data_IF_486902241044
#
_entry.id   IF_486902241044
#
_cell.length_a   1.000
_cell.length_b   1.000
_cell.length_c   1.000
_cell.angle_alpha   90.00
_cell.angle_beta   90.00
_cell.angle_gamma   90.00
#
_symmetry.space_group_name_H-M   'P 1'
#
loop_
_entity.id
_entity.type
_entity.pdbx_description
1 polymer ?
#
# COMPACT_ATOMS: atom_id res chain seq x y z
N UNK A 1 -39.92 -30.84 -34.59
CA UNK A 1 -38.57 -30.57 -34.90
C UNK A 1 -38.38 -28.91 -34.77
N UNK A 2 -37.99 -28.86 -33.40
CA UNK A 2 -37.35 -27.46 -33.17
C UNK A 2 -36.65 -28.03 -31.76
N UNK A 3 -34.83 -27.71 -31.98
CA UNK A 3 -33.93 -28.05 -30.79
C UNK A 3 -34.29 -27.09 -29.90
N UNK A 4 -34.05 -27.60 -28.62
CA UNK A 4 -33.86 -27.25 -27.32
C UNK A 4 -32.45 -27.53 -26.94
N UNK A 5 -31.66 -27.36 -27.51
CA UNK A 5 -30.47 -28.39 -27.02
C UNK A 5 -29.78 -27.01 -26.37
N UNK A 6 -29.24 -26.31 -25.42
CA UNK A 6 -28.18 -25.73 -25.11
C UNK A 6 -28.55 -25.56 -23.53
N UNK A 7 -27.98 -27.09 -22.43
CA UNK A 7 -27.70 -26.67 -21.10
C UNK A 7 -26.67 -25.94 -20.69
N UNK A 8 -26.39 -24.73 -20.52
CA UNK A 8 -25.55 -24.35 -20.17
C UNK A 8 -24.53 -25.01 -18.95
N UNK A 9 -23.60 -25.59 -19.14
CA UNK A 9 -22.65 -26.44 -18.47
C UNK A 9 -21.51 -24.90 -18.48
N UNK A 10 -21.25 -24.27 -17.33
CA UNK A 10 -20.04 -23.64 -17.05
C UNK A 10 -20.45 -22.49 -16.54
N UNK A 11 -19.20 -21.62 -15.91
CA UNK A 11 -19.80 -19.89 -15.66
C UNK A 11 -20.06 -19.70 -16.61
N UNK A 12 -21.66 -18.84 -16.49
CA UNK A 12 -22.04 -17.05 -17.28
C UNK A 12 -20.58 -16.42 -17.35
N UNK A 13 -20.82 -15.32 -18.31
CA UNK A 13 -19.98 -14.34 -18.13
C UNK A 13 -20.73 -13.27 -16.85
N UNK A 14 -20.42 -13.98 -15.81
CA UNK A 14 -20.72 -12.77 -14.20
C UNK A 14 -20.03 -11.38 -14.82
N UNK A 15 -20.31 -10.56 -15.03
CA UNK A 15 -19.46 -9.44 -15.18
C UNK A 15 -18.32 -9.12 -13.63
N UNK A 16 -17.17 -9.69 -13.90
CA UNK A 16 -16.04 -9.87 -12.95
C UNK A 16 -14.82 -9.95 -13.43
N UNK A 17 -13.88 -9.31 -12.60
CA UNK A 17 -12.61 -9.34 -13.18
C UNK A 17 -11.66 -10.22 -13.15
N UNK A 18 -11.13 -10.96 -14.48
CA UNK A 18 -10.69 -12.47 -14.34
C UNK A 18 -9.21 -11.79 -13.34
N UNK A 19 -8.94 -12.88 -12.51
CA UNK A 19 -7.92 -12.95 -11.67
C UNK A 19 -6.95 -14.05 -12.28
N UNK A 20 -5.68 -13.06 -12.25
CA UNK A 20 -4.83 -13.49 -12.74
C UNK A 20 -3.85 -14.19 -11.65
N UNK A 21 -3.46 -15.30 -11.62
CA UNK A 21 -2.83 -16.35 -10.72
C UNK A 21 -1.70 -16.24 -10.91
N UNK A 22 -0.63 -16.64 -10.45
CA UNK A 22 1.10 -17.43 -10.92
C UNK A 22 0.44 -18.65 -10.88
N UNK A 23 1.42 -19.36 -11.40
CA UNK A 23 1.12 -20.40 -11.79
C UNK A 23 1.47 -21.94 -11.09
N UNK A 24 2.57 -21.53 -10.26
CA UNK A 24 2.57 -21.81 -8.77
C UNK A 24 2.18 -21.44 -7.24
N UNK A 25 1.22 -20.48 -7.62
CA UNK A 25 0.58 -20.07 -6.58
C UNK A 25 -0.78 -21.19 -5.63
N UNK A 26 -0.63 -22.02 -6.60
CA UNK A 26 -1.81 -23.44 -5.67
C UNK A 26 -0.75 -23.73 -4.95
N UNK A 27 0.42 -24.46 -5.66
CA UNK A 27 1.55 -25.72 -5.31
C UNK A 27 2.33 -25.14 -4.27
N UNK A 28 2.60 -23.68 -4.06
CA UNK A 28 3.13 -22.81 -2.72
C UNK A 28 2.46 -22.93 -1.86
N UNK A 29 0.98 -22.20 -1.94
CA UNK A 29 0.09 -22.32 -0.69
C UNK A 29 0.09 -23.64 -0.38
N UNK A 30 -0.68 -24.83 -0.78
CA UNK A 30 -0.32 -25.87 -0.37
C UNK A 30 1.24 -26.39 0.38
N UNK A 31 2.02 -26.17 0.47
CA UNK A 31 3.44 -26.31 0.93
C UNK A 31 3.61 -25.35 1.95
N UNK A 32 2.49 -24.47 2.78
CA UNK A 32 2.86 -23.82 3.93
C UNK A 32 1.80 -23.32 4.57
N UNK A 33 1.63 -23.09 5.62
CA UNK A 33 0.73 -23.37 6.64
C UNK A 33 0.12 -21.51 6.51
N UNK A 34 -1.25 -21.68 5.31
CA UNK A 34 -1.62 -20.11 5.07
C UNK A 34 -3.02 -20.59 5.45
N UNK A 35 -3.54 -19.78 6.99
CA UNK A 35 -4.95 -19.64 6.93
C UNK A 35 -5.81 -18.96 5.80
N UNK A 36 -7.55 -19.63 5.86
CA UNK A 36 -8.09 -18.49 5.51
C UNK A 36 -7.81 -17.18 4.74
N UNK A 37 -7.98 -16.45 5.74
CA UNK A 37 -7.39 -14.51 5.97
C UNK A 37 -5.60 -14.46 5.38
N UNK A 38 -4.92 -15.99 5.17
CA UNK A 38 -3.44 -15.67 4.46
C UNK A 38 -4.32 -15.80 2.94
N UNK A 39 -4.85 -17.09 2.28
CA UNK A 39 -5.41 -16.85 1.47
C UNK A 39 -6.07 -15.77 0.51
N UNK A 40 -7.38 -15.03 1.54
CA UNK A 40 -7.79 -13.92 1.30
C UNK A 40 -7.09 -12.74 0.43
N UNK A 41 -6.00 -12.74 1.65
CA UNK A 41 -4.84 -11.83 1.66
C UNK A 41 -4.11 -11.61 0.00
N UNK A 42 -3.55 -12.75 0.03
CA UNK A 42 -2.94 -13.25 -1.38
C UNK A 42 -3.56 -12.67 -2.57
N UNK A 43 -4.79 -13.20 -2.66
CA UNK A 43 -5.78 -13.06 -3.77
C UNK A 43 -6.13 -11.72 -3.70
N UNK A 44 -6.26 -11.04 -2.79
CA UNK A 44 -5.97 -9.54 -2.80
C UNK A 44 -4.92 -8.74 -3.83
N UNK A 45 -3.89 -9.13 -3.06
CA UNK A 45 -2.79 -8.56 -4.11
C UNK A 45 -2.79 -8.94 -5.01
N UNK A 46 -2.84 -10.30 -5.33
CA UNK A 46 -2.72 -10.51 -7.04
C UNK A 46 -3.86 -9.76 -7.83
N UNK A 47 -5.10 -9.31 -7.35
CA UNK A 47 -6.16 -8.61 -7.78
C UNK A 47 -5.99 -6.91 -8.05
N UNK A 48 -4.96 -6.54 -6.73
CA UNK A 48 -4.63 -5.40 -6.89
C UNK A 48 -3.47 -5.24 -8.21
N UNK A 49 -2.60 -6.30 -8.32
CA UNK A 49 -0.83 -6.27 -9.25
C UNK A 49 -1.70 -6.81 -10.62
N UNK A 50 -3.09 -7.97 -10.64
CA UNK A 50 -3.30 -8.11 -12.50
C UNK A 50 -4.57 -6.91 -12.79
N UNK A 51 -4.76 -5.47 -11.72
CA UNK A 51 -4.91 -4.61 -12.44
C UNK A 51 -4.72 -3.72 -13.03
N UNK A 52 -3.09 -3.56 -12.78
CA UNK A 52 -2.45 -2.96 -13.46
C UNK A 52 -2.03 -2.79 -15.12
N UNK A 53 -2.17 -1.36 -15.51
CA UNK A 53 -1.66 -1.66 -17.34
C UNK A 53 -0.91 -2.47 -17.60
N UNK A 54 -0.04 -2.53 -16.87
CA UNK A 54 1.66 -2.99 -17.22
C UNK A 54 1.93 -4.12 -15.97
N UNK A 55 3.07 -4.92 -16.50
CA UNK A 55 2.94 -6.02 -15.57
C UNK A 55 3.65 -5.76 -14.48
N UNK A 56 3.00 -5.92 -13.24
CA UNK A 56 3.75 -5.61 -12.23
C UNK A 56 3.81 -6.67 -10.72
N UNK A 57 4.70 -6.34 -10.26
CA UNK A 57 5.14 -7.50 -9.03
C UNK A 57 5.15 -7.17 -7.68
N UNK A 58 5.17 -5.38 -7.56
CA UNK A 58 5.34 -4.64 -6.62
C UNK A 58 4.49 -3.91 -6.23
N UNK A 59 4.18 -3.79 -5.14
CA UNK A 59 3.43 -2.64 -4.50
C UNK A 59 3.92 -1.90 -3.19
N UNK A 60 3.17 -0.67 -2.76
CA UNK A 60 3.45 -0.19 -1.54
C UNK A 60 2.49 -0.81 -0.34
N UNK A 61 3.13 -1.22 0.64
CA UNK A 61 2.21 -2.05 1.72
C UNK A 61 1.21 -1.06 1.95
N UNK A 62 0.86 0.59 1.87
CA UNK A 62 0.13 1.61 2.55
C UNK A 62 -1.35 0.83 1.30
N UNK A 63 -0.85 0.75 0.14
CA UNK A 63 -1.82 0.53 -1.05
C UNK A 63 -2.72 -0.90 -0.24
N UNK A 64 -1.60 -1.32 -0.01
CA UNK A 64 -2.61 -2.97 0.27
C UNK A 64 -3.28 -2.97 1.51
N UNK A 65 -3.08 -1.82 2.53
CA UNK A 65 -3.96 -1.44 3.72
C UNK A 65 -5.14 -1.02 3.17
N UNK A 66 -5.26 0.11 2.11
CA UNK A 66 -7.01 -0.16 1.70
C UNK A 66 -7.76 -0.70 1.03
N UNK A 67 -6.69 -1.57 0.30
CA UNK A 67 -7.67 -2.25 -0.48
C UNK A 67 -8.22 -3.74 0.11
N UNK A 68 -7.31 -3.66 1.62
CA UNK A 68 -8.24 -5.08 2.00
C UNK A 68 -9.11 -4.33 2.85
N UNK A 69 -9.46 -3.01 3.40
CA UNK A 69 -10.88 -2.81 3.90
C UNK A 69 -11.83 -3.65 3.66
N UNK A 70 -12.01 -3.52 2.60
CA UNK A 70 -13.43 -4.56 1.93
C UNK A 70 -13.17 -6.16 2.11
N UNK A 71 -11.98 -6.51 1.62
CA UNK A 71 -12.13 -7.95 1.97
C UNK A 71 -11.79 -8.90 3.44
N UNK A 72 -11.51 -7.75 4.04
CA UNK A 72 -11.61 -8.05 5.27
C UNK A 72 -12.83 -7.61 6.34
N UNK A 73 -13.37 -6.98 5.56
CA UNK A 73 -14.76 -6.12 6.23
C UNK A 73 -14.31 -5.04 7.62
N UNK A 74 -13.49 -4.15 7.50
CA UNK A 74 -12.48 -3.43 8.09
C UNK A 74 -11.83 -4.47 9.40
N UNK A 75 -11.54 -5.75 9.40
CA UNK A 75 -10.69 -6.35 10.68
C UNK A 75 -9.52 -6.46 10.30
N UNK A 76 -9.15 -5.19 11.62
CA UNK A 76 -7.48 -4.89 11.38
C UNK A 76 -6.51 -6.30 11.71
N UNK A 77 -6.76 -7.11 13.00
CA UNK A 77 -6.78 -7.92 13.38
C UNK A 77 -6.66 -9.11 12.87
N UNK A 78 -7.80 -9.60 12.08
CA UNK A 78 -7.21 -10.68 10.83
C UNK A 78 -6.55 -10.09 9.46
N UNK A 79 -6.15 -8.91 9.02
CA UNK A 79 -5.55 -8.62 8.43
C UNK A 79 -3.95 -8.43 8.66
N UNK A 80 -4.00 -8.21 9.89
CA UNK A 80 -2.13 -8.42 10.89
C UNK A 80 -2.28 -9.94 10.85
N UNK A 81 -2.85 -10.66 10.93
CA UNK A 81 -2.48 -12.18 11.34
C UNK A 81 -2.11 -12.71 10.07
N UNK A 82 -3.05 -12.67 9.41
CA UNK A 82 -3.16 -12.87 7.75
C UNK A 82 -1.50 -12.74 7.15
N UNK A 83 -0.94 -10.87 7.12
CA UNK A 83 0.27 -10.25 6.80
C UNK A 83 1.33 -11.34 7.09
N UNK A 84 1.23 -11.34 8.64
CA UNK A 84 2.05 -12.39 9.07
C UNK A 84 2.15 -13.50 8.74
N UNK A 85 0.91 -14.18 8.66
CA UNK A 85 1.34 -15.66 8.34
C UNK A 85 2.12 -15.69 6.57
N UNK A 86 1.39 -14.86 5.61
CA UNK A 86 2.06 -14.66 4.13
C UNK A 86 3.23 -14.39 4.36
N UNK A 87 4.14 -13.67 5.42
CA UNK A 87 5.01 -12.92 5.21
C UNK A 87 6.05 -14.31 6.28
N UNK A 88 5.61 -14.97 7.19
CA UNK A 88 6.44 -15.24 7.68
C UNK A 88 6.46 -17.19 6.71
N UNK A 89 5.24 -17.61 5.98
CA UNK A 89 5.74 -18.17 4.87
C UNK A 89 6.05 -18.11 3.74
N UNK A 90 6.91 -16.77 3.52
CA UNK A 90 7.45 -16.75 2.39
C UNK A 90 6.40 -16.51 0.89
N UNK A 91 5.64 -15.96 1.29
CA UNK A 91 4.59 -16.33 0.42
C UNK A 91 4.87 -14.62 -0.17
N UNK A 92 4.99 -13.90 0.72
CA UNK A 92 5.48 -11.72 0.26
C UNK A 92 6.29 -11.73 1.01
N UNK A 93 7.50 -11.12 0.42
CA UNK A 93 9.02 -10.49 0.61
C UNK A 93 8.71 -9.17 0.80
N UNK A 94 9.03 -8.50 1.67
CA UNK A 94 9.02 -7.24 2.01
C UNK A 94 10.28 -6.45 1.43
N UNK A 95 10.59 -5.16 1.13
CA UNK A 95 11.46 -4.20 0.35
C UNK A 95 11.35 -3.00 0.79
N UNK A 96 12.80 -2.53 1.36
CA UNK A 96 12.70 -1.43 2.14
C UNK A 96 13.78 -0.36 1.20
N UNK A 97 13.61 1.09 0.93
CA UNK A 97 14.65 1.33 0.19
C UNK A 97 15.80 1.85 1.18
N UNK A 98 17.14 2.21 0.36
CA UNK A 98 17.96 2.57 1.35
C UNK A 98 17.83 4.01 1.31
N UNK A 99 17.56 4.50 0.88
CA UNK A 99 17.00 6.55 0.48
C UNK A 99 15.47 6.81 1.34
N UNK A 100 14.79 5.61 1.55
CA UNK A 100 13.31 6.10 1.59
C UNK A 100 13.04 4.67 2.98
N UNK A 101 13.78 4.51 4.05
CA UNK A 101 13.57 3.96 5.08
C UNK A 101 11.74 3.13 5.48
N UNK A 102 10.96 4.98 5.38
CA UNK A 102 9.75 4.85 5.73
C UNK A 102 8.83 4.22 4.69
N UNK A 103 9.79 3.97 3.24
CA UNK A 103 8.51 2.88 2.82
C UNK A 103 9.30 1.51 2.66
N UNK A 104 8.02 0.94 2.51
CA UNK A 104 7.43 -0.51 2.54
C UNK A 104 7.05 -0.89 1.61
N UNK A 105 7.93 -1.86 0.40
CA UNK A 105 7.35 -2.75 -0.33
C UNK A 105 7.10 -3.67 -0.25
N UNK A 106 5.62 -4.38 -0.97
CA UNK A 106 5.53 -5.93 -0.75
C UNK A 106 5.54 -6.37 -1.93
N UNK A 107 6.26 -7.88 -2.13
CA UNK A 107 6.41 -8.27 -3.14
C UNK A 107 6.03 -9.73 -3.67
N UNK A 108 5.23 -9.92 -4.13
CA UNK A 108 4.71 -11.64 -3.84
C UNK A 108 6.08 -12.67 -4.26
N UNK A 109 6.35 -13.60 -3.87
CA UNK A 109 7.16 -14.44 -4.21
C UNK A 109 7.30 -15.77 -5.12
N UNK A 110 6.91 -14.91 -6.07
CA UNK A 110 6.46 -15.98 -7.65
C UNK A 110 7.77 -15.84 -7.90
N UNK A 111 8.31 -16.86 -8.83
CA UNK A 111 9.46 -16.76 -9.86
C UNK A 111 9.30 -15.13 -10.16
N UNK A 112 8.63 -14.41 -10.84
CA UNK A 112 8.78 -13.07 -11.29
C UNK A 112 9.26 -12.41 -10.10
N UNK A 113 8.33 -12.15 -8.77
CA UNK A 113 8.42 -11.74 -7.72
C UNK A 113 10.03 -11.52 -7.19
N UNK A 114 10.29 -12.77 -7.04
CA UNK A 114 11.42 -13.28 -6.71
C UNK A 114 12.44 -13.04 -7.60
N UNK A 115 13.13 -12.80 -9.21
CA UNK A 115 13.43 -12.24 -9.49
C UNK A 115 13.41 -10.65 -9.37
N UNK A 116 12.64 -10.01 -9.04
CA UNK A 116 12.34 -9.03 -8.79
C UNK A 116 13.48 -7.90 -7.60
N UNK A 117 12.81 -8.96 -6.70
CA UNK A 117 13.44 -8.47 -5.38
C UNK A 117 14.86 -8.99 -4.91
N UNK A 118 15.60 -9.84 -6.16
CA UNK A 118 16.99 -10.27 -6.40
C UNK A 118 17.69 -8.96 -6.68
N UNK A 119 16.62 -8.52 -7.84
CA UNK A 119 17.01 -7.46 -8.12
C UNK A 119 17.66 -6.31 -7.37
N UNK A 120 16.30 -6.01 -6.81
CA UNK A 120 16.18 -4.47 -6.15
C UNK A 120 17.44 -4.83 -5.10
N UNK A 121 17.31 -6.09 -4.41
CA UNK A 121 18.08 -5.92 -3.57
C UNK A 121 19.87 -5.76 -3.80
N UNK A 122 20.22 -6.04 -4.68
CA UNK A 122 21.75 -6.41 -5.53
C UNK A 122 21.64 -5.56 -5.77
N UNK A 123 20.89 -4.20 -5.99
CA UNK A 123 20.99 -3.34 -6.94
C UNK A 123 21.43 -2.73 -8.31
N UNK A 124 20.53 -4.09 -8.74
CA UNK A 124 21.01 -4.43 -10.46
C UNK A 124 19.70 -3.56 -11.04
N UNK A 125 18.70 -3.09 -9.77
CA UNK A 125 17.22 -2.62 -10.61
C UNK A 125 17.07 -1.80 -9.35
N UNK A 126 16.65 -0.45 -9.86
CA UNK A 126 15.63 0.93 -8.84
C UNK A 126 14.87 0.65 -8.62
N UNK A 127 14.18 1.39 -8.29
CA UNK A 127 12.61 0.93 -8.13
C UNK A 127 12.50 2.40 -8.72
N UNK A 128 12.44 3.66 -9.48
CA UNK A 128 12.03 3.76 -10.55
C UNK A 128 11.97 3.53 -11.94
N UNK A 129 12.81 2.29 -11.67
CA UNK A 129 13.02 1.62 -13.30
C UNK A 129 11.94 0.39 -13.24
N UNK A 130 11.26 0.21 -12.45
CA UNK A 130 9.73 -0.76 -12.08
C UNK A 130 8.93 -0.74 -11.85
N UNK A 131 8.04 -0.64 -13.00
CA UNK A 131 6.37 -0.64 -12.58
C UNK A 131 5.98 -1.24 -11.01
N UNK A 132 5.59 0.00 -10.44
CA UNK A 132 4.67 -0.51 -9.18
C UNK A 132 3.07 -0.94 -9.16
N UNK A 133 2.81 -1.21 -8.59
CA UNK A 133 1.17 -1.33 -7.97
C UNK A 133 0.81 0.21 -7.58
N UNK A 134 -0.23 0.60 -8.33
CA UNK A 134 -1.07 1.98 -8.19
C UNK A 134 -2.47 1.88 -7.51
N UNK A 135 -3.15 2.43 -7.12
CA UNK A 135 -4.52 2.26 -6.55
C UNK A 135 -4.94 2.45 -7.94
N UNK A 136 -6.12 1.50 -8.02
CA UNK A 136 -7.03 1.30 -9.27
C UNK A 136 -8.10 2.20 -8.98
N UNK A 137 -8.15 3.20 -7.92
CA UNK A 137 -8.32 4.32 -7.45
C UNK A 137 -7.51 6.01 -7.92
N UNK A 138 -6.29 5.87 -8.52
CA UNK A 138 -5.34 6.49 -9.01
C UNK A 138 -5.98 7.94 -10.01
N UNK A 139 -7.01 7.79 -9.90
CA UNK A 139 -8.04 8.98 -10.64
C UNK A 139 -8.70 9.78 -8.91
N UNK A 140 -8.08 9.17 -7.85
CA UNK A 140 -8.76 10.00 -6.28
C UNK A 140 -7.70 9.91 -5.58
N UNK A 141 -6.55 9.72 -5.21
CA UNK A 141 -5.48 9.88 -4.42
C UNK A 141 -4.99 11.60 -4.60
N UNK A 142 -5.88 12.35 -4.05
CA UNK A 142 -4.87 13.80 -4.23
C UNK A 142 -4.17 13.80 -3.98
N UNK A 143 -3.72 13.85 -5.38
CA UNK A 143 -1.65 14.85 -5.74
C UNK A 143 -1.55 15.34 -4.46
N UNK A 144 -0.32 15.63 -3.63
CA UNK A 144 0.48 16.62 -2.63
C UNK A 144 -0.14 17.88 -3.14
N UNK A 145 -0.08 18.26 -4.51
CA UNK A 145 0.00 19.34 -5.24
C UNK A 145 -1.58 19.77 -5.16
N UNK A 146 -2.52 18.80 -5.22
CA UNK A 146 -3.98 18.94 -5.46
C UNK A 146 -4.53 18.87 -3.84
N UNK A 147 -3.88 18.46 -3.08
CA UNK A 147 -3.98 18.15 -1.33
C UNK A 147 -3.64 19.85 -1.21
N UNK A 148 -2.49 20.40 -1.39
CA UNK A 148 -2.01 21.69 -0.74
C UNK A 148 -2.69 22.78 -1.89
N UNK A 149 -3.29 22.62 -2.98
CA UNK A 149 -4.22 23.40 -3.72
C UNK A 149 -5.77 23.82 -2.85
N UNK A 150 -6.40 22.39 -2.10
CA UNK A 150 -7.46 21.77 -1.84
C UNK A 150 -7.63 22.85 -0.45
N UNK A 151 -6.56 22.69 0.27
CA UNK A 151 -6.57 22.83 2.04
C UNK A 151 -5.88 24.40 2.28
N UNK A 152 -4.33 24.48 1.22
CA UNK A 152 -3.77 25.38 1.97
C UNK A 152 -3.85 26.51 1.01
N UNK A 153 -3.77 26.42 -0.21
CA UNK A 153 -3.46 27.98 -1.86
C UNK A 153 -3.27 27.45 -2.73
N UNK A 154 -2.87 28.82 -3.30
CA UNK A 154 -2.77 28.77 -4.51
C UNK A 154 -1.23 27.75 -4.64
N UNK A 155 -1.11 27.10 -5.77
CA UNK A 155 0.69 26.55 -6.19
C UNK A 155 1.33 27.12 -6.60
N UNK A 156 2.83 27.09 -6.22
CA UNK A 156 3.52 28.52 -6.95
C UNK A 156 4.66 27.81 -6.92
N UNK A 157 5.77 27.59 -8.21
CA UNK A 157 6.61 26.97 -8.49
C UNK A 157 7.91 26.60 -7.44
N UNK A 158 8.08 27.85 -6.35
CA UNK A 158 8.53 27.51 -5.50
C UNK A 158 7.92 26.77 -4.48
N UNK A 159 6.56 26.55 -4.10
CA UNK A 159 6.13 25.63 -3.08
C UNK A 159 6.39 24.26 -4.05
N UNK A 160 6.21 23.97 -5.02
CA UNK A 160 6.06 23.06 -5.66
C UNK A 160 7.64 22.43 -5.14
N UNK A 161 8.14 23.40 -5.31
CA UNK A 161 9.54 22.75 -5.44
C UNK A 161 10.30 22.02 -3.88
N UNK A 162 9.13 22.82 -2.61
CA UNK A 162 9.48 22.65 -1.50
C UNK A 162 8.70 21.28 -1.15
N UNK A 163 7.32 21.20 -2.10
CA UNK A 163 6.42 19.95 -1.17
C UNK A 163 7.59 18.75 -2.08
N UNK A 164 7.94 18.68 -3.07
CA UNK A 164 8.98 17.64 -3.52
C UNK A 164 9.92 17.70 -2.59
N UNK A 165 11.16 18.25 -1.80
CA UNK A 165 11.68 18.05 -0.71
C UNK A 165 11.04 17.76 0.56
N UNK A 166 9.61 18.40 0.74
CA UNK A 166 9.00 17.51 1.88
C UNK A 166 8.52 16.32 2.04
N UNK A 167 8.27 15.78 0.63
CA UNK A 167 7.93 14.48 -0.03
C UNK A 167 9.03 13.47 0.49
N UNK A 168 9.99 14.08 -0.01
CA UNK A 168 11.11 13.36 -0.28
C UNK A 168 11.73 12.93 1.27
N UNK A 169 11.03 14.01 2.83
CA UNK A 169 11.65 13.93 4.11
C UNK A 169 10.79 13.18 4.92
N UNK A 170 9.63 13.51 4.74
CA UNK A 170 8.64 13.19 5.05
C UNK A 170 7.52 11.95 4.82
N UNK A 171 7.33 11.05 5.37
CA UNK A 171 5.99 10.13 4.97
C UNK A 171 4.36 11.00 4.36
N UNK A 172 3.66 9.96 3.67
CA UNK A 172 2.64 11.05 2.80
C UNK A 172 1.78 11.27 3.93
N UNK A 173 2.10 10.19 5.03
CA UNK A 173 0.85 10.52 5.94
C UNK A 173 0.55 11.34 6.89
N UNK A 174 2.34 12.17 7.31
CA UNK A 174 2.53 13.04 8.04
C UNK A 174 1.60 14.34 7.60
N UNK A 175 2.46 14.27 6.32
CA UNK A 175 2.17 15.56 5.67
C UNK A 175 0.54 15.96 5.00
N UNK A 176 -0.25 14.63 5.13
CA UNK A 176 -1.44 14.77 5.16
C UNK A 176 -2.44 15.39 6.52
N UNK A 177 -1.53 14.17 7.65
CA UNK A 177 -2.13 15.41 9.11
C UNK A 177 -1.79 16.03 9.63
N UNK A 178 -0.45 16.99 8.98
CA UNK A 178 -0.08 18.25 9.29
C UNK A 178 -1.03 19.11 8.53
N UNK A 179 -1.21 18.57 7.05
CA UNK A 179 -2.34 19.93 6.45
C UNK A 179 -3.59 19.59 7.31
N UNK A 180 -3.91 19.13 8.04
CA UNK A 180 -4.88 17.98 8.26
C UNK A 180 -5.36 19.33 9.55
N UNK A 181 -4.12 19.24 10.47
CA UNK A 181 -3.98 20.03 12.10
C UNK A 181 -3.98 21.57 11.29
N UNK A 182 -3.29 22.09 10.31
CA UNK A 182 -3.09 23.18 9.75
C UNK A 182 -4.57 23.58 9.42
N UNK A 183 -5.57 23.07 8.38
CA UNK A 183 -6.68 22.92 8.36
C UNK A 183 -7.34 23.77 9.66
N UNK A 184 -7.29 22.69 10.78
CA UNK A 184 -8.37 22.75 11.60
C UNK A 184 -8.34 24.12 12.82
N UNK A 185 -6.39 24.30 12.73
CA UNK A 185 -6.29 25.21 13.72
C UNK A 185 -6.29 26.82 12.43
N UNK A 186 -6.67 26.61 11.55
CA UNK A 186 -6.93 27.91 10.45
C UNK A 186 -5.73 28.05 10.51
N UNK A 187 -4.46 27.80 10.06
CA UNK A 187 -3.57 28.01 10.08
C UNK A 187 -2.74 27.42 8.37
N UNK A 188 -3.71 27.63 7.22
CA UNK A 188 -3.89 27.31 6.08
C UNK A 188 -2.13 27.50 5.66
N UNK A 189 -1.45 27.68 5.97
CA UNK A 189 0.30 27.79 5.52
C UNK A 189 1.35 26.88 5.13
N UNK A 190 1.78 26.60 4.28
CA UNK A 190 3.23 25.59 4.35
C UNK A 190 4.31 25.82 5.54
N UNK A 191 4.13 26.79 5.85
CA UNK A 191 5.53 26.84 7.15
C UNK A 191 4.55 26.45 8.55
N UNK A 192 3.32 26.18 8.62
CA UNK A 192 2.74 25.62 9.30
C UNK A 192 2.97 24.60 9.66
N UNK A 193 2.32 23.47 8.41
CA UNK A 193 2.58 22.43 7.70
C UNK A 193 3.80 21.60 8.24
N UNK A 194 5.37 22.12 7.66
CA UNK A 194 6.79 22.23 8.03
C UNK A 194 7.03 22.30 9.42
N UNK A 195 6.59 22.98 9.53
CA UNK A 195 6.86 23.53 11.53
C UNK A 195 6.26 22.22 12.24
N UNK A 196 4.91 21.98 12.22
CA UNK A 196 4.54 20.14 12.55
C UNK A 196 4.71 18.92 12.03
N UNK A 197 5.61 18.81 10.94
CA UNK A 197 6.98 18.22 10.53
C UNK A 197 7.90 17.79 11.20
N UNK A 198 8.40 19.02 10.97
CA UNK A 198 10.00 19.51 11.69
C UNK A 198 9.90 18.92 13.22
N UNK A 199 8.82 19.45 14.17
CA UNK A 199 8.10 18.69 15.66
C UNK A 199 8.11 17.54 15.30
N UNK A 200 7.75 16.51 14.76
CA UNK A 200 7.17 15.40 14.48
C UNK A 200 8.32 14.28 14.83
N UNK A 201 9.34 15.21 13.46
CA UNK A 201 10.33 14.95 13.18
C UNK A 201 11.66 14.65 14.85
N UNK A 202 11.55 15.89 15.21
CA UNK A 202 12.69 16.31 16.02
C UNK A 202 12.43 15.97 17.38
N UNK A 203 10.61 15.35 17.63
CA UNK A 203 10.52 14.67 19.24
C UNK A 203 10.42 13.24 19.21
N UNK A 204 10.65 12.80 18.16
CA UNK A 204 9.50 11.44 17.89
C UNK A 204 8.76 10.83 18.09
N UNK A 205 7.95 10.67 17.10
CA UNK A 205 6.86 9.95 17.41
C UNK A 205 6.75 8.84 18.36
N UNK A 206 6.54 8.83 20.00
CA UNK A 206 6.47 8.28 20.56
C UNK A 206 7.52 6.95 20.58
N UNK A 207 8.61 7.14 21.56
CA UNK A 207 9.63 5.87 21.50
C UNK A 207 8.80 4.83 21.66
N UNK A 208 9.75 3.56 20.67
CA UNK A 208 9.75 2.09 21.32
C UNK A 208 10.92 0.89 20.16
N UNK A 209 12.31 0.72 20.32
CA UNK A 209 12.85 0.43 19.98
C UNK A 209 13.01 -1.02 18.97
N UNK A 210 13.43 -0.82 17.54
CA UNK A 210 13.87 -2.09 16.87
C UNK A 210 13.87 -3.47 16.75
N UNK A 211 13.52 -4.47 16.47
CA UNK A 211 14.07 -4.57 14.90
C UNK A 211 13.41 -5.60 14.27
N UNK A 212 11.76 -5.80 15.01
CA UNK A 212 10.80 -6.76 13.94
C UNK A 212 9.35 -6.51 14.50
N UNK A 213 9.68 -5.80 15.73
CA UNK A 213 7.97 -5.01 16.07
C UNK A 213 7.79 -4.20 15.01
N UNK A 214 9.53 -3.00 14.61
CA UNK A 214 8.43 -1.83 13.97
C UNK A 214 7.56 -1.83 12.85
N UNK A 215 7.84 -2.95 11.99
CA UNK A 215 6.85 -3.05 10.39
C UNK A 215 5.39 -3.33 11.31
N UNK A 216 4.74 -4.02 11.77
CA UNK A 216 3.89 -4.92 12.65
C UNK A 216 3.52 -3.38 13.55
N UNK A 217 4.19 -2.47 14.38
CA UNK A 217 3.86 -1.16 14.94
C UNK A 217 3.48 0.22 13.91
N UNK A 218 4.29 0.12 13.23
CA UNK A 218 4.30 1.21 11.85
C UNK A 218 2.84 0.58 11.31
N UNK A 219 2.23 -0.36 10.76
CA UNK A 219 0.91 -0.55 10.51
C UNK A 219 -0.56 -0.72 11.78
N UNK A 220 0.04 -0.84 13.12
CA UNK A 220 -0.86 -0.93 14.24
C UNK A 220 -1.22 0.66 14.41
N UNK A 221 -0.10 1.74 13.87
CA UNK A 221 -0.01 3.17 14.25
C UNK A 221 -1.00 3.91 13.50
N UNK A 222 -0.96 3.44 12.10
CA UNK A 222 -1.55 4.14 10.80
C UNK A 222 -3.29 3.70 10.92
N UNK A 223 -3.18 2.47 11.34
CA UNK A 223 -5.34 1.97 11.71
C UNK A 223 -5.83 2.46 13.11
N UNK A 224 -5.20 2.97 14.01
CA UNK A 224 -5.36 3.26 15.17
C UNK A 224 -6.31 5.14 15.00
N UNK A 225 -5.64 5.71 14.31
CA UNK A 225 -5.82 7.06 13.99
C UNK A 225 -6.98 7.62 12.80
N UNK A 226 -7.28 6.35 12.26
CA UNK A 226 -8.20 6.37 11.28
C UNK A 226 -9.87 6.53 11.92
N UNK A 227 -9.48 5.57 13.02
CA UNK A 227 -11.14 5.35 13.89
C UNK A 227 -11.59 6.24 15.01
N UNK A 228 -10.77 7.33 15.78
CA UNK A 228 -11.22 8.32 16.48
C UNK A 228 -11.56 9.59 15.93
N UNK A 229 -11.34 9.73 14.67
CA UNK A 229 -12.07 10.81 13.24
C UNK A 229 -13.59 10.83 13.16
N UNK A 230 -14.91 9.99 13.69
CA UNK A 230 -15.60 10.00 13.75
C UNK A 230 -16.89 9.79 15.28
N UNK A 231 -16.96 10.72 15.90
CA UNK A 231 -17.74 11.04 17.12
C UNK A 231 -18.61 11.96 16.54
#
# INVERSE_FOLDING_TARGET
MENRSNELYGFVEDSGFALYLPSDFTQKICSVNCQKDCVVLMLTVFQLLGRQEKLTWILDAYLLADAVKTAFAGSVDRYEIALAEALEAGLLLTFTEFDNPNLHYLIPATPSGTRLFNGLTSGQLSIEQVNQATPATLENRPNLFELYEKNIGVLTPMIADQLKLDEAEYPYEWIVEAIGEAVEYNARNWKYVSAILKSWKEKGRGSRDEKTEGDLEYFRRLWKEHQDGKG
#
